data_IF_318779174810
#
_entry.id   IF_318779174810
#
_cell.length_a   1.000
_cell.length_b   1.000
_cell.length_c   1.000
_cell.angle_alpha   90.00
_cell.angle_beta   90.00
_cell.angle_gamma   90.00
#
_symmetry.space_group_name_H-M   'P 1'
#
loop_
_entity.id
_entity.type
_entity.pdbx_description
1 polymer ?
#
# COMPACT_ATOMS: atom_id res chain seq x y z
N UNK A 1 15.91 1.15 10.78
CA UNK A 1 14.89 0.09 10.87
C UNK A 1 13.35 1.36 10.34
N UNK A 2 13.29 1.25 9.50
CA UNK A 2 12.19 2.24 8.58
C UNK A 2 11.06 1.68 9.08
N UNK A 3 10.02 2.01 10.59
CA UNK A 3 8.84 1.77 10.34
C UNK A 3 7.88 2.14 9.12
N UNK A 4 6.99 1.27 8.83
CA UNK A 4 6.05 1.73 7.69
C UNK A 4 4.80 2.26 8.69
N UNK A 5 5.10 3.56 8.47
CA UNK A 5 3.36 4.48 9.05
C UNK A 5 2.74 4.79 8.04
N UNK A 6 1.48 4.11 8.14
CA UNK A 6 0.08 4.41 7.75
C UNK A 6 0.03 5.92 7.67
N UNK A 7 0.72 6.84 6.54
CA UNK A 7 -0.55 8.29 7.00
C UNK A 7 -1.72 8.49 6.36
N UNK A 8 -2.38 9.53 7.15
CA UNK A 8 -3.42 9.74 6.59
C UNK A 8 -3.77 11.25 6.25
N UNK A 9 -3.57 11.67 4.96
CA UNK A 9 -3.77 13.23 4.47
C UNK A 9 -5.67 13.10 4.21
N UNK A 10 -5.63 14.39 4.70
CA UNK A 10 -7.53 14.51 4.29
C UNK A 10 -7.59 14.15 2.60
N UNK A 11 -8.64 13.57 2.45
CA UNK A 11 -9.59 13.31 1.06
C UNK A 11 -8.61 14.25 0.11
N UNK A 12 -8.72 12.61 -0.37
CA UNK A 12 -8.15 12.65 -1.95
C UNK A 12 -8.99 11.08 -2.50
N UNK A 13 -9.97 11.08 -2.69
CA UNK A 13 -10.60 9.66 -3.37
C UNK A 13 -10.15 10.22 -4.83
N UNK A 14 -9.62 9.18 -5.41
CA UNK A 14 -9.00 8.98 -6.90
C UNK A 14 -10.20 7.89 -7.54
N UNK A 15 -11.26 8.61 -8.27
CA UNK A 15 -12.94 8.13 -8.72
C UNK A 15 -12.29 6.83 -9.92
N UNK A 16 -10.57 6.18 -9.27
CA UNK A 16 -10.45 5.39 -10.89
C UNK A 16 -10.79 3.69 -9.79
N UNK A 17 -11.90 3.10 -10.61
CA UNK A 17 -12.24 2.19 -10.61
C UNK A 17 -11.32 0.84 -11.06
N UNK A 18 -10.23 0.51 -10.98
CA UNK A 18 -8.84 -0.30 -11.41
C UNK A 18 -9.10 -1.38 -10.23
N UNK A 19 -9.09 -2.63 -10.58
CA UNK A 19 -9.26 -4.11 -9.79
C UNK A 19 -7.96 -4.28 -9.83
N UNK A 20 -7.36 -4.27 -8.32
CA UNK A 20 -6.05 -4.46 -8.14
C UNK A 20 -6.34 -6.59 -7.74
N UNK A 21 -5.89 -6.73 -8.11
CA UNK A 21 -5.90 -8.35 -7.69
C UNK A 21 -4.31 -8.91 -6.80
N UNK A 22 -4.54 -9.52 -5.70
CA UNK A 22 -3.72 -9.33 -4.99
C UNK A 22 -3.67 -11.04 -4.43
N UNK A 23 -2.54 -11.62 -3.89
CA UNK A 23 -3.13 -12.89 -3.14
C UNK A 23 -3.31 -13.16 -1.91
N UNK A 24 -4.36 -14.25 -1.55
CA UNK A 24 -4.86 -14.45 -0.49
C UNK A 24 -4.47 -14.33 0.96
N UNK A 25 -3.10 -14.38 0.56
CA UNK A 25 -2.50 -14.19 1.88
C UNK A 25 -1.89 -12.56 2.18
N UNK A 26 -1.93 -12.05 1.45
CA UNK A 26 -1.89 -10.20 1.34
C UNK A 26 -3.36 -9.87 1.51
N UNK A 27 -4.41 -10.17 0.80
CA UNK A 27 -5.74 -9.55 1.08
C UNK A 27 -6.01 -9.94 2.62
N UNK A 28 -5.69 -11.00 3.46
CA UNK A 28 -6.03 -11.25 4.68
C UNK A 28 -5.34 -10.47 5.44
N UNK A 29 -4.21 -9.78 5.46
CA UNK A 29 -3.30 -8.97 6.04
C UNK A 29 -4.21 -7.57 5.90
N UNK A 30 -4.33 -7.38 4.63
CA UNK A 30 -4.90 -6.25 4.50
C UNK A 30 -5.99 -5.59 5.08
N UNK A 31 -7.07 -6.72 4.79
CA UNK A 31 -8.33 -6.54 5.97
C UNK A 31 -8.47 -6.12 6.83
N UNK A 32 -7.26 -6.91 7.87
CA UNK A 32 -6.86 -6.74 9.18
C UNK A 32 -6.67 -5.50 9.33
N UNK A 33 -5.93 -4.49 8.86
CA UNK A 33 -5.34 -3.61 8.67
C UNK A 33 -6.32 -2.81 8.26
N UNK A 34 -7.60 -2.72 7.88
CA UNK A 34 -8.36 -2.17 7.13
C UNK A 34 -9.45 -1.84 8.14
N UNK A 35 -9.21 -2.98 9.20
CA UNK A 35 -10.72 -3.26 10.47
C UNK A 35 -9.80 -2.25 11.70
N UNK A 36 -8.73 -2.58 11.72
CA UNK A 36 -8.36 -2.21 12.92
C UNK A 36 -7.35 -0.50 12.84
N UNK A 37 -7.33 0.36 11.41
CA UNK A 37 -7.01 1.55 11.27
C UNK A 37 -8.42 2.23 10.30
N UNK A 38 -9.63 1.65 9.86
CA UNK A 38 -10.81 1.99 9.75
C UNK A 38 -9.66 2.92 8.35
N UNK A 39 -8.70 2.27 7.90
CA UNK A 39 -8.47 3.23 6.30
C UNK A 39 -9.36 2.02 5.22
N UNK A 40 -9.68 2.48 4.09
CA UNK A 40 -10.02 1.92 3.07
C UNK A 40 -8.40 1.26 2.40
N UNK A 41 -9.48 -0.10 2.45
CA UNK A 41 -8.20 -1.19 1.45
C UNK A 41 -7.17 -0.79 0.52
N UNK A 42 -7.76 -0.07 -0.59
CA UNK A 42 -7.19 0.63 -1.76
C UNK A 42 -6.33 1.36 -1.44
N UNK A 43 -6.14 2.36 -0.01
CA UNK A 43 -5.25 2.95 0.78
C UNK A 43 -3.86 2.61 1.15
N UNK A 44 -4.69 1.41 1.95
CA UNK A 44 -3.41 0.96 2.54
C UNK A 44 -2.55 0.00 1.11
N UNK A 45 -3.19 -0.45 0.25
CA UNK A 45 -2.59 -0.87 -0.67
C UNK A 45 -2.00 -0.04 -1.96
N UNK A 46 -2.35 1.16 -2.01
CA UNK A 46 -1.72 2.14 -2.37
C UNK A 46 0.05 2.86 -1.47
N UNK A 47 -0.36 2.76 -0.45
CA UNK A 47 0.83 3.39 0.68
C UNK A 47 1.87 1.87 0.58
N UNK A 48 1.41 0.58 0.60
CA UNK A 48 2.08 -0.71 0.30
C UNK A 48 2.97 -0.72 -1.03
N UNK A 49 2.06 -0.20 -2.05
CA UNK A 49 3.15 -0.11 -3.24
C UNK A 49 3.87 1.29 -3.26
N UNK A 50 3.33 2.25 -3.08
CA UNK A 50 4.50 3.66 -2.91
C UNK A 50 5.92 2.95 -2.11
N UNK A 51 5.71 2.68 -0.98
CA UNK A 51 6.69 2.48 0.11
C UNK A 51 7.75 1.38 -1.02
N UNK A 52 6.80 0.68 -1.29
CA UNK A 52 7.69 -0.80 -1.96
C UNK A 52 8.67 -0.03 -3.29
N UNK A 53 7.69 0.56 -4.20
CA UNK A 53 8.56 1.27 -4.80
C UNK A 53 9.71 2.35 -4.35
N UNK A 54 9.48 3.19 -3.22
CA UNK A 54 10.48 4.13 -2.44
C UNK A 54 12.00 3.05 -2.74
N UNK A 55 11.32 2.13 -1.77
CA UNK A 55 12.45 1.05 -1.11
C UNK A 55 13.17 -0.06 -2.35
N UNK A 56 13.01 -0.07 -3.42
CA UNK A 56 13.24 -0.87 -4.77
C UNK A 56 14.40 -0.05 -5.14
N UNK A 57 15.31 -0.72 -4.39
CA UNK A 57 16.73 -0.56 -5.17
C UNK A 57 16.80 -1.45 -6.36
N UNK A 58 17.14 0.05 -7.51
CA UNK A 58 17.17 -0.77 -8.83
C UNK A 58 18.46 -1.74 -8.91
N UNK A 59 18.59 -2.76 -9.29
CA UNK A 59 19.59 -3.87 -9.62
C UNK A 59 20.37 -3.27 -10.61
N UNK A 60 19.72 -2.43 -11.44
CA UNK A 60 20.10 -1.70 -12.94
C UNK A 60 20.80 -0.46 -12.75
N UNK A 61 21.81 -0.45 -11.73
CA UNK A 61 22.72 0.70 -11.55
C UNK A 61 23.95 -0.07 -11.35
N UNK A 62 24.83 -1.12 -11.13
CA UNK A 62 26.10 -1.50 -11.42
C UNK A 62 26.18 -1.87 -12.97
N UNK A 63 26.90 -0.89 -13.91
CA UNK A 63 27.32 -1.76 -15.02
C UNK A 63 27.47 -0.18 -16.07
#
# INVERSE_FOLDING_TARGET
>A
MDKFVIITPGLRDSKNKNVIRVTPSCYSKIAELSDRTGVSMCRIIGQCVDFALDHMVDEECEG
#
